data_IF_111436833527
#
_entry.id   IF_111436833527
#
_cell.length_a   1.000
_cell.length_b   1.000
_cell.length_c   1.000
_cell.angle_alpha   90.00
_cell.angle_beta   90.00
_cell.angle_gamma   90.00
#
_symmetry.space_group_name_H-M   'P 1'
#
loop_
_entity.id
_entity.type
_entity.pdbx_description
1 polymer ?
#
# COMPACT_ATOMS: atom_id res chain seq x y z
N UNK A 1 -5.08 -8.09 36.15
CA UNK A 1 -4.65 -9.33 35.51
C UNK A 1 -5.57 -9.77 34.24
N UNK A 2 -5.08 -9.09 33.05
CA UNK A 2 -5.91 -9.60 31.56
C UNK A 2 -4.98 -8.90 30.34
N UNK A 3 -3.99 -7.91 31.15
CA UNK A 3 -3.36 -7.02 30.09
C UNK A 3 -2.14 -7.51 29.32
N UNK A 4 -1.55 -8.13 29.42
CA UNK A 4 -0.41 -8.60 29.45
C UNK A 4 -0.56 -10.22 28.49
N UNK A 5 -1.98 -10.58 27.94
CA UNK A 5 -2.54 -11.61 27.21
C UNK A 5 -3.23 -10.86 26.16
N UNK A 6 -2.87 -9.59 25.54
CA UNK A 6 -3.18 -8.80 24.26
C UNK A 6 -1.75 -9.03 23.30
N UNK A 7 -1.93 -9.98 22.96
CA UNK A 7 -1.03 -9.84 21.38
C UNK A 7 -1.66 -8.63 20.82
N UNK A 8 -1.03 -7.47 20.77
CA UNK A 8 -1.01 -5.88 20.33
C UNK A 8 -0.30 -6.08 19.11
N UNK A 9 -0.58 -6.91 17.88
CA UNK A 9 -0.08 -6.70 16.65
C UNK A 9 0.17 -5.41 16.37
N UNK A 10 1.24 -4.85 16.66
CA UNK A 10 1.28 -3.22 15.69
C UNK A 10 1.03 -3.48 14.27
N UNK A 11 0.24 -1.79 13.95
CA UNK A 11 0.15 -2.09 12.87
C UNK A 11 0.19 -1.01 12.34
N UNK A 12 0.77 0.04 10.85
CA UNK A 12 1.46 0.95 10.08
C UNK A 12 0.50 0.88 9.01
N UNK A 13 0.37 1.69 8.44
CA UNK A 13 -0.22 2.31 7.19
C UNK A 13 0.71 3.56 6.62
N UNK A 14 1.24 3.13 4.98
CA UNK A 14 1.91 4.37 4.94
C UNK A 14 1.86 4.32 3.35
N UNK A 15 1.45 5.41 2.62
CA UNK A 15 0.84 5.66 1.56
C UNK A 15 2.28 6.29 0.78
N UNK A 16 2.82 5.33 0.20
CA UNK A 16 3.50 6.14 -1.48
C UNK A 16 2.78 6.57 -2.49
N UNK A 17 3.35 7.73 -3.11
CA UNK A 17 2.93 8.76 -3.83
C UNK A 17 3.76 8.80 -4.93
N UNK A 18 3.62 8.89 -6.46
CA UNK A 18 4.18 8.70 -7.67
C UNK A 18 4.44 10.28 -7.72
N UNK A 19 4.92 11.16 -7.99
CA UNK A 19 4.82 12.54 -8.44
C UNK A 19 5.80 12.87 -9.68
N UNK A 20 5.24 12.72 -10.99
CA UNK A 20 5.76 12.93 -12.43
C UNK A 20 6.58 14.19 -12.43
N UNK A 21 7.39 14.54 -13.54
CA UNK A 21 7.97 15.51 -14.14
C UNK A 21 7.13 16.78 -14.27
N UNK A 22 7.31 18.08 -13.73
CA UNK A 22 6.50 19.01 -14.05
C UNK A 22 5.20 18.53 -13.02
N UNK A 23 4.71 17.82 -12.29
CA UNK A 23 3.25 18.16 -11.60
C UNK A 23 3.87 18.91 -10.27
N UNK A 24 2.80 19.06 -10.58
CA UNK A 24 2.68 20.42 -8.80
C UNK A 24 1.15 20.52 -8.65
N UNK A 25 0.73 20.33 -9.08
CA UNK A 25 -0.75 20.37 -8.57
C UNK A 25 -1.29 18.93 -8.24
N UNK A 26 -2.11 19.13 -6.78
CA UNK A 26 -2.87 17.34 -6.37
C UNK A 26 -3.84 16.58 -7.25
N UNK A 27 -4.49 17.41 -7.96
CA UNK A 27 -5.36 16.49 -8.98
C UNK A 27 -4.71 15.49 -10.38
N UNK A 28 -3.65 16.38 -10.78
CA UNK A 28 -2.84 15.72 -11.91
C UNK A 28 -1.41 14.40 -11.16
N UNK A 29 -0.94 14.69 -9.85
CA UNK A 29 -0.34 13.93 -8.93
C UNK A 29 -1.28 12.73 -8.60
N UNK A 30 -2.45 12.46 -8.41
CA UNK A 30 -3.91 11.73 -7.99
C UNK A 30 -4.38 11.10 -8.86
N UNK A 31 -3.85 11.64 -10.30
CA UNK A 31 -4.78 11.47 -11.45
C UNK A 31 -3.98 9.77 -12.14
N UNK A 32 -2.72 9.92 -11.66
CA UNK A 32 -1.44 8.88 -12.32
C UNK A 32 -1.67 7.96 -11.98
N UNK A 33 -2.10 6.76 -13.72
CA UNK A 33 -2.10 5.09 -13.50
C UNK A 33 -0.89 4.20 -13.38
N UNK A 34 0.16 4.64 -13.63
CA UNK A 34 1.50 3.77 -13.49
C UNK A 34 2.63 5.25 -13.05
N UNK A 35 3.80 4.84 -11.90
CA UNK A 35 5.23 5.59 -12.43
C UNK A 35 5.86 4.89 -13.40
N UNK A 36 7.46 5.68 -13.09
CA UNK A 36 8.30 5.33 -13.64
C UNK A 36 8.63 3.85 -13.68
N UNK A 37 9.99 3.32 -14.57
CA UNK A 37 10.65 2.13 -14.14
C UNK A 37 11.12 2.06 -12.57
N UNK A 38 11.88 2.97 -12.28
CA UNK A 38 12.55 2.83 -11.11
C UNK A 38 11.56 3.01 -10.02
N UNK A 39 10.36 3.83 -10.05
CA UNK A 39 9.53 3.67 -9.16
C UNK A 39 8.94 2.39 -9.25
N UNK A 40 8.56 1.51 -10.05
CA UNK A 40 7.57 0.35 -10.27
C UNK A 40 8.83 -0.94 -9.74
N UNK A 41 10.03 -0.09 -10.00
CA UNK A 41 11.32 -1.46 -9.26
C UNK A 41 11.22 -0.69 -7.78
N UNK A 42 11.22 0.16 -7.61
CA UNK A 42 11.21 0.23 -5.80
C UNK A 42 9.59 -0.14 -5.01
N UNK A 43 8.50 -0.53 -5.64
CA UNK A 43 7.61 -0.86 -5.20
C UNK A 43 7.88 -2.26 -4.87
N UNK A 44 8.28 -2.97 -6.02
CA UNK A 44 8.87 -4.79 -5.54
C UNK A 44 9.85 -5.10 -4.63
N UNK A 45 11.02 -3.91 -4.01
CA UNK A 45 11.57 -3.88 -3.17
C UNK A 45 11.28 -3.69 -1.29
N UNK A 46 9.55 -2.87 -1.69
CA UNK A 46 8.76 -2.52 -0.31
C UNK A 46 8.06 -3.80 0.34
N UNK A 47 7.75 -5.02 -0.52
CA UNK A 47 7.17 -6.01 0.45
C UNK A 47 6.79 -6.79 -0.92
N UNK A 48 5.48 -7.90 -0.53
CA UNK A 48 5.09 -8.80 -1.58
C UNK A 48 3.87 -8.12 -2.09
N UNK A 49 3.39 -8.49 -3.78
CA UNK A 49 1.99 -7.82 -4.03
C UNK A 49 1.08 -8.82 -3.61
N UNK A 50 0.41 -8.18 -2.70
CA UNK A 50 -1.28 -9.42 -2.70
C UNK A 50 -2.39 -8.74 -3.27
N UNK A 51 -3.22 -9.52 -3.54
CA UNK A 51 -5.03 -9.35 -4.18
C UNK A 51 -5.24 -9.13 -2.94
N UNK A 52 -6.33 -8.16 -3.15
CA UNK A 52 -6.99 -7.44 -1.02
C UNK A 52 -8.23 -8.09 -1.15
N UNK A 53 -8.94 -9.09 -2.15
CA UNK A 53 -9.71 -9.79 -2.35
C UNK A 53 -9.02 -10.75 -1.51
N UNK A 54 -8.27 -11.73 -1.46
CA UNK A 54 -7.77 -13.27 -1.25
C UNK A 54 -7.05 -13.04 0.25
N UNK A 55 -6.45 -11.32 0.25
CA UNK A 55 -5.22 -10.81 1.87
C UNK A 55 -6.34 -10.78 3.00
N UNK A 56 -5.86 -11.85 3.84
CA UNK A 56 -6.06 -11.83 5.47
C UNK A 56 -5.02 -11.58 5.93
N UNK A 57 -4.54 -10.87 6.19
CA UNK A 57 -3.67 -9.99 6.95
C UNK A 57 -4.32 -8.23 7.32
N UNK A 58 -3.71 -7.29 7.80
CA UNK A 58 -4.19 -6.23 8.00
C UNK A 58 -4.55 -4.72 6.44
N UNK A 59 -5.59 -5.08 6.30
CA UNK A 59 -5.95 -4.28 5.21
C UNK A 59 -5.64 -3.14 4.89
N UNK A 60 -5.60 -2.14 5.80
CA UNK A 60 -5.08 -0.75 6.16
C UNK A 60 -6.01 0.12 5.90
N UNK A 61 -7.70 -0.13 5.73
CA UNK A 61 -8.88 0.52 5.19
C UNK A 61 -9.05 -0.10 3.67
N UNK A 62 -8.69 -0.42 3.35
CA UNK A 62 -8.40 -0.74 1.98
C UNK A 62 -9.80 -1.70 1.34
N UNK A 63 -10.60 -1.35 -0.06
CA UNK A 63 -11.64 -2.27 0.23
C UNK A 63 -11.47 -3.86 -0.63
N UNK A 64 -11.51 -4.93 -0.10
CA UNK A 64 -11.51 -5.86 -1.01
C UNK A 64 -12.03 -5.97 -2.26
N UNK A 65 -11.36 -5.44 -3.12
CA UNK A 65 -12.22 -5.64 -4.63
C UNK A 65 -11.37 -6.64 -5.58
N UNK A 66 -11.88 -7.69 -6.57
CA UNK A 66 -11.43 -8.44 -7.23
C UNK A 66 -10.11 -7.48 -8.20
N UNK A 67 -8.99 -8.15 -8.92
CA UNK A 67 -8.00 -7.72 -9.70
C UNK A 67 -7.85 -6.39 -8.85
N UNK A 68 -7.84 -6.35 -7.50
CA UNK A 68 -7.38 -4.87 -6.87
C UNK A 68 -5.53 -5.21 -6.06
N UNK A 69 -5.10 -4.76 -6.08
CA UNK A 69 -3.70 -5.32 -5.60
C UNK A 69 -2.87 -4.03 -4.96
N UNK A 70 -2.39 -4.37 -3.68
CA UNK A 70 -1.16 -3.53 -2.57
C UNK A 70 -0.10 -4.09 -2.52
N UNK A 71 1.34 -3.40 -1.73
CA UNK A 71 2.32 -3.90 -1.77
C UNK A 71 1.88 -4.22 0.06
N UNK A 72 2.12 -5.48 0.60
CA UNK A 72 2.33 -5.74 2.03
C UNK A 72 3.56 -6.13 2.58
N UNK A 73 4.08 -5.71 3.59
CA UNK A 73 4.96 -6.23 4.50
C UNK A 73 4.48 -6.97 6.04
N UNK A 74 4.78 -8.22 6.12
CA UNK A 74 4.65 -8.46 7.42
C UNK A 74 5.74 -9.71 8.24
#
# INVERSE_FOLDING_TARGET
>A
KNLDSLNCRETHKIAVIYVGYGQEDKPSIFSNTHGSPPYEEFLTHLGWQVELSKHTGFRGGLHPLPNTYSIYYA
#
